data_IF_430225668645
#
_entry.id   IF_430225668645
#
_cell.length_a   1.000
_cell.length_b   1.000
_cell.length_c   1.000
_cell.angle_alpha   90.00
_cell.angle_beta   90.00
_cell.angle_gamma   90.00
#
_symmetry.space_group_name_H-M   'P 1'
#
loop_
_entity.id
_entity.type
_entity.pdbx_description
1 polymer ?
#
# COMPACT_ATOMS: atom_id res chain seq x y z
N UNK A 1 10.80 -14.96 8.66
CA UNK A 1 9.87 -14.27 9.19
C UNK A 1 9.09 -13.54 8.49
N UNK A 2 7.55 -13.35 8.26
CA UNK A 2 7.10 -12.09 7.67
C UNK A 2 6.17 -11.23 8.51
N UNK A 3 7.03 -10.20 7.97
CA UNK A 3 6.51 -8.44 8.82
C UNK A 3 5.70 -7.55 8.32
N UNK A 4 4.45 -7.21 8.01
CA UNK A 4 3.62 -6.15 8.11
C UNK A 4 3.69 -5.04 8.66
N UNK A 5 4.12 -3.85 7.78
CA UNK A 5 4.59 -2.57 8.32
C UNK A 5 3.64 -1.44 7.91
N UNK A 6 2.92 -0.98 8.38
CA UNK A 6 1.48 0.03 8.03
C UNK A 6 2.39 1.60 9.07
N UNK A 7 3.16 2.51 7.95
CA UNK A 7 3.34 4.05 8.42
C UNK A 7 2.43 4.51 8.17
N UNK A 8 2.19 5.18 9.75
CA UNK A 8 1.17 5.84 9.95
C UNK A 8 1.35 7.30 10.51
N UNK A 9 1.56 8.40 10.06
CA UNK A 9 1.89 9.76 10.86
C UNK A 9 0.27 10.64 11.30
N UNK A 10 0.31 11.20 12.21
CA UNK A 10 0.08 12.44 12.79
C UNK A 10 -0.78 13.24 11.38
N UNK A 11 0.59 13.78 10.68
CA UNK A 11 -0.07 14.94 10.22
C UNK A 11 -0.48 14.63 8.66
N UNK A 12 -1.78 14.68 8.63
CA UNK A 12 -2.05 14.79 6.82
C UNK A 12 -2.25 15.98 6.74
N UNK A 13 -1.75 16.41 5.41
CA UNK A 13 -2.85 17.62 5.10
C UNK A 13 -3.80 17.67 4.13
N UNK A 14 -3.97 16.72 3.52
CA UNK A 14 -5.58 16.83 2.43
C UNK A 14 -6.45 16.53 3.61
N UNK A 15 -6.34 15.41 4.49
CA UNK A 15 -7.59 14.99 5.38
C UNK A 15 -6.84 15.42 7.05
N UNK A 16 -7.30 15.84 7.90
CA UNK A 16 -6.93 16.24 9.22
C UNK A 16 -6.98 14.72 9.99
N UNK A 17 -5.99 14.21 11.07
CA UNK A 17 -6.39 13.19 11.17
C UNK A 17 -6.57 11.82 10.61
N UNK A 18 -6.25 11.66 9.29
CA UNK A 18 -7.14 11.10 8.12
C UNK A 18 -6.70 9.55 8.81
N UNK A 19 -5.89 9.13 9.34
CA UNK A 19 -5.92 8.12 9.55
C UNK A 19 -5.85 7.07 10.97
N UNK A 20 -7.13 7.82 11.81
CA UNK A 20 -8.15 7.80 13.12
C UNK A 20 -9.80 8.18 12.55
N UNK A 21 -9.41 9.05 12.14
CA UNK A 21 -10.90 9.46 11.29
C UNK A 21 -11.45 8.42 10.82
N UNK A 22 -13.38 8.41 11.61
CA UNK A 22 -13.82 6.93 10.82
C UNK A 22 -14.38 6.56 9.81
N UNK A 23 -14.65 5.56 8.91
CA UNK A 23 -14.93 4.93 7.93
C UNK A 23 -15.47 3.85 8.52
N UNK A 24 -16.72 3.57 7.81
CA UNK A 24 -17.68 2.46 8.04
C UNK A 24 -17.37 1.99 9.51
N UNK A 25 -17.78 2.68 10.83
CA UNK A 25 -17.66 2.73 12.03
C UNK A 25 -16.44 2.30 12.88
N UNK A 26 -15.14 2.27 11.84
CA UNK A 26 -14.20 2.15 12.75
C UNK A 26 -12.66 3.42 11.86
N UNK A 27 -11.98 3.33 12.74
CA UNK A 27 -10.79 4.48 12.49
C UNK A 27 -9.97 3.44 10.98
N UNK A 28 -9.53 4.59 9.83
CA UNK A 28 -9.33 4.12 8.47
C UNK A 28 -8.32 3.03 8.37
N UNK A 29 -7.07 3.42 9.39
CA UNK A 29 -6.04 2.43 9.96
C UNK A 29 -6.27 0.90 10.30
N UNK A 30 -7.52 0.84 11.13
CA UNK A 30 -8.25 -0.13 11.69
C UNK A 30 -8.50 -1.13 10.71
N UNK A 31 -8.59 -0.71 9.47
CA UNK A 31 -9.23 -1.65 8.35
C UNK A 31 -7.64 -2.68 7.49
N UNK A 32 -6.33 -2.02 7.50
CA UNK A 32 -5.64 -2.80 7.27
C UNK A 32 -4.88 -3.23 7.93
N UNK A 33 -5.06 -2.73 9.33
CA UNK A 33 -4.04 -3.14 10.37
C UNK A 33 -4.96 -4.81 10.45
N UNK A 34 -6.49 -4.47 10.74
CA UNK A 34 -7.28 -6.02 10.77
C UNK A 34 -6.77 -6.74 9.89
N UNK A 35 -7.03 -6.44 8.35
CA UNK A 35 -6.39 -7.24 6.99
C UNK A 35 -5.20 -8.05 7.48
N UNK A 36 -4.00 -7.67 8.11
CA UNK A 36 -2.49 -7.73 8.08
C UNK A 36 -2.67 -8.85 9.62
N UNK A 37 -3.75 -8.23 10.52
CA UNK A 37 -3.42 -9.24 11.74
C UNK A 37 -3.96 -10.36 11.20
N UNK A 38 -5.27 -10.74 10.58
CA UNK A 38 -5.81 -12.05 9.90
C UNK A 38 -5.56 -12.58 9.08
N UNK A 39 -4.32 -12.42 8.27
CA UNK A 39 -3.47 -12.71 7.01
C UNK A 39 -2.81 -13.83 7.88
N UNK A 40 -2.84 -14.99 7.54
CA UNK A 40 -2.17 -16.39 8.00
C UNK A 40 -0.93 -16.58 7.61
N UNK A 41 -0.32 -15.80 6.80
CA UNK A 41 1.10 -15.48 6.34
C UNK A 41 1.95 -14.40 7.19
N UNK A 42 0.77 -13.53 7.83
CA UNK A 42 1.90 -12.40 8.71
C UNK A 42 2.09 -13.05 9.93
N UNK A 43 3.23 -12.94 10.37
CA UNK A 43 3.34 -13.06 11.54
C UNK A 43 3.63 -11.95 12.80
N UNK A 44 3.92 -10.75 12.47
CA UNK A 44 3.84 -9.33 13.30
C UNK A 44 3.60 -8.30 11.93
N UNK A 45 2.79 -7.30 13.17
CA UNK A 45 2.12 -6.39 12.41
C UNK A 45 2.77 -5.31 13.07
N UNK A 46 3.35 -4.18 12.30
CA UNK A 46 4.45 -2.85 13.08
C UNK A 46 3.44 -1.93 12.64
N UNK A 47 2.54 -0.72 13.33
CA UNK A 47 2.07 0.35 13.33
C UNK A 47 3.14 1.47 13.48
N UNK A 48 3.90 2.00 12.21
CA UNK A 48 4.82 2.87 13.14
C UNK A 48 4.11 4.64 12.45
N UNK A 49 4.11 4.92 14.12
CA UNK A 49 3.51 6.42 14.39
C UNK A 49 4.44 7.37 15.43
N UNK A 50 4.28 8.21 15.03
CA UNK A 50 4.72 9.37 15.80
C UNK A 50 3.96 10.00 17.07
N UNK A 51 2.14 9.71 16.41
CA UNK A 51 1.37 10.21 17.55
C UNK A 51 0.85 9.49 18.69
N UNK A 52 1.07 9.55 20.08
CA UNK A 52 0.58 9.08 21.14
C UNK A 52 -0.77 8.96 21.31
N UNK A 53 -2.18 9.81 20.20
CA UNK A 53 -3.62 9.42 20.25
C UNK A 53 -3.53 8.74 19.31
N UNK A 54 -2.66 8.51 18.15
CA UNK A 54 -2.80 6.65 17.38
C UNK A 54 -2.43 5.50 18.09
N UNK A 55 -1.13 6.15 18.83
CA UNK A 55 -1.31 4.68 19.40
C UNK A 55 -2.15 4.40 20.48
N UNK A 56 -2.80 5.10 20.99
CA UNK A 56 -4.03 5.11 21.92
C UNK A 56 -4.76 4.01 21.07
N UNK A 57 -5.16 4.41 19.99
CA UNK A 57 -6.41 3.89 19.34
C UNK A 57 -5.76 2.72 18.65
N UNK A 58 -5.12 2.27 18.55
CA UNK A 58 -4.55 1.74 18.14
C UNK A 58 -4.00 0.29 18.94
N UNK A 59 -4.16 0.57 20.08
CA UNK A 59 -3.96 -0.49 21.38
C UNK A 59 -5.33 -0.75 21.75
N UNK A 60 -6.58 -0.01 21.19
CA UNK A 60 -7.84 -0.44 21.61
C UNK A 60 -8.30 -1.32 20.81
N UNK A 61 -7.65 -1.85 19.61
CA UNK A 61 -8.16 -3.21 18.78
C UNK A 61 -7.93 -3.97 19.04
N UNK A 62 -7.28 -4.45 20.09
CA UNK A 62 -6.80 -6.03 20.78
C UNK A 62 -6.60 -7.63 19.92
N UNK A 63 -5.69 -6.82 18.83
CA UNK A 63 -5.25 -7.25 17.52
C UNK A 63 -3.88 -8.17 17.90
N UNK A 64 -3.79 -9.53 18.49
CA UNK A 64 -2.62 -10.29 19.12
C UNK A 64 -1.04 -9.89 18.10
N UNK A 65 -1.32 -9.96 16.73
CA UNK A 65 0.10 -9.70 15.71
C UNK A 65 0.43 -8.31 15.68
N UNK A 66 -0.18 -7.40 16.73
CA UNK A 66 0.16 -6.09 16.63
C UNK A 66 0.90 -5.46 17.37
N UNK A 67 2.36 -4.86 17.22
CA UNK A 67 3.22 -3.99 17.56
C UNK A 67 3.28 -2.54 17.18
N UNK A 68 3.33 -1.41 18.31
CA UNK A 68 3.70 -0.27 18.27
C UNK A 68 5.08 0.25 18.03
N UNK A 69 5.87 0.97 16.87
CA UNK A 69 6.79 0.99 16.82
C UNK A 69 6.66 2.61 16.82
N UNK A 70 7.53 3.55 17.40
CA UNK A 70 8.01 4.53 17.78
C UNK A 70 8.71 5.26 16.88
N UNK A 71 8.54 6.24 15.27
CA UNK A 71 9.29 6.65 14.88
C UNK A 71 9.95 7.98 15.16
N UNK A 72 11.23 8.31 14.98
CA UNK A 72 11.95 9.33 14.61
C UNK A 72 11.22 10.43 14.71
N UNK A 73 11.35 11.59 15.18
CA UNK A 73 11.24 12.45 14.82
C UNK A 73 11.13 13.18 13.42
N UNK A 74 12.42 13.15 12.60
CA UNK A 74 13.00 13.21 11.60
C UNK A 74 12.32 12.41 10.55
N UNK A 75 11.55 11.21 10.96
CA UNK A 75 11.39 10.74 10.04
C UNK A 75 9.36 11.10 10.37
N UNK A 76 9.40 11.62 10.88
CA UNK A 76 7.55 12.23 11.54
C UNK A 76 7.32 13.54 10.33
N UNK A 77 8.30 14.07 9.58
CA UNK A 77 7.98 15.42 9.27
C UNK A 77 7.46 14.75 7.51
N UNK A 78 6.41 15.99 6.91
CA UNK A 78 6.12 15.79 5.90
C UNK A 78 7.08 15.65 4.26
N UNK A 79 8.18 15.82 4.53
CA UNK A 79 8.73 15.71 3.74
C UNK A 79 9.71 14.08 3.60
N UNK A 80 9.47 13.29 5.19
CA UNK A 80 9.89 12.19 5.09
C UNK A 80 9.28 10.90 4.58
N UNK A 81 10.00 10.17 3.29
CA UNK A 81 9.74 9.06 2.55
C UNK A 81 9.15 8.33 3.36
N UNK A 82 8.51 7.45 2.83
CA UNK A 82 7.94 5.97 3.41
C UNK A 82 9.14 4.97 3.57
N UNK A 83 9.97 4.85 2.47
CA UNK A 83 11.71 4.64 2.41
C UNK A 83 12.54 4.69 3.43
N UNK A 84 12.49 5.76 4.05
CA UNK A 84 13.09 6.38 5.18
C UNK A 84 12.48 5.59 6.69
N UNK A 85 11.09 5.83 6.96
CA UNK A 85 10.61 5.01 7.63
C UNK A 85 10.89 3.52 7.77
N UNK A 86 10.85 2.90 6.83
CA UNK A 86 11.31 1.62 6.82
C UNK A 86 12.73 0.84 7.28
N UNK A 87 13.29 2.16 6.58
CA UNK A 87 14.56 1.63 6.51
C UNK A 87 15.08 2.12 8.35
N UNK A 88 14.40 2.53 8.64
CA UNK A 88 14.72 3.22 10.36
C UNK A 88 14.41 2.07 11.24
N UNK A 89 13.19 1.72 10.81
CA UNK A 89 12.55 0.64 11.36
C UNK A 89 13.44 -0.78 11.45
N UNK A 90 13.70 -0.91 10.21
CA UNK A 90 14.51 -2.47 9.79
C UNK A 90 15.81 -2.13 10.63
N UNK A 91 16.90 -1.18 10.57
CA UNK A 91 17.96 -0.77 10.89
C UNK A 91 18.07 -0.85 12.40
N UNK A 92 16.55 -0.59 13.40
CA UNK A 92 16.77 -0.71 14.25
C UNK A 92 15.94 -1.88 15.88
N UNK A 93 15.45 -2.99 14.45
CA UNK A 93 14.44 -4.05 14.69
C UNK A 93 15.61 -5.05 14.38
N UNK A 94 15.59 -6.67 14.78
CA UNK A 94 16.36 -7.67 15.16
C UNK A 94 15.80 -8.43 13.66
N UNK A 95 15.48 -8.20 12.52
CA UNK A 95 14.83 -8.73 11.22
C UNK A 95 16.42 -9.08 10.89
N UNK A 96 15.76 -10.13 10.25
CA UNK A 96 17.18 -11.28 9.37
C UNK A 96 16.88 -10.66 8.01
N UNK A 97 18.22 -11.23 7.32
CA UNK A 97 17.95 -10.60 6.07
C UNK A 97 16.99 -11.92 4.78
N UNK A 98 16.61 -12.59 5.52
CA UNK A 98 15.26 -13.03 4.46
C UNK A 98 14.45 -13.40 5.05
N UNK A 99 14.23 -12.15 5.97
CA UNK A 99 12.52 -12.01 6.26
C UNK A 99 12.43 -11.04 5.47
N UNK A 100 11.05 -11.39 5.13
CA UNK A 100 9.90 -10.33 4.18
C UNK A 100 9.70 -10.08 5.04
N UNK A 101 9.34 -8.06 4.60
CA UNK A 101 8.85 -6.88 4.67
C UNK A 101 7.55 -7.02 3.95
N UNK A 102 6.36 -6.58 4.26
CA UNK A 102 4.79 -6.28 3.93
C UNK A 102 5.03 -4.69 4.10
N UNK A 103 5.17 -3.65 3.22
CA UNK A 103 4.70 -2.46 3.50
C UNK A 103 3.09 -2.70 2.82
N UNK A 104 2.63 -2.57 3.66
CA UNK A 104 1.00 -2.16 3.79
C UNK A 104 0.54 -0.23 4.09
N UNK A 105 -0.06 -0.03 2.96
CA UNK A 105 -0.45 0.97 3.41
C UNK A 105 -2.25 1.65 3.78
N UNK A 106 -2.57 2.39 5.01
CA UNK A 106 -3.33 2.52 5.73
C UNK A 106 -4.69 3.37 4.88
N UNK A 107 -4.06 3.91 3.74
CA UNK A 107 -4.61 4.58 2.87
C UNK A 107 -5.92 3.51 1.81
N UNK A 108 -5.48 2.73 1.85
CA UNK A 108 -6.00 1.36 1.40
C UNK A 108 -7.12 -0.07 1.97
N UNK A 109 -8.04 0.92 2.54
CA UNK A 109 -8.70 -0.21 3.76
C UNK A 109 -9.38 -1.25 2.59
N UNK A 110 -9.79 -1.08 1.71
CA UNK A 110 -9.94 -2.43 0.95
C UNK A 110 -9.45 -3.49 0.45
N UNK A 111 -7.88 -3.17 1.43
CA UNK A 111 -7.17 -4.89 1.21
C UNK A 111 -7.29 -5.65 2.15
N UNK A 112 -7.74 -7.02 1.83
CA UNK A 112 -8.46 -7.71 2.76
C UNK A 112 -7.35 -9.16 3.38
N UNK A 113 -7.38 -9.73 4.30
CA UNK A 113 -6.22 -10.97 4.44
C UNK A 113 -5.70 -11.65 2.98
N UNK A 114 -6.82 -12.10 2.89
CA UNK A 114 -7.25 -13.53 1.80
C UNK A 114 -6.22 -12.79 0.28
N UNK A 115 -6.07 -11.52 0.31
CA UNK A 115 -5.27 -10.56 -0.78
C UNK A 115 -3.85 -10.69 -0.51
N UNK A 116 -3.37 -10.50 0.98
CA UNK A 116 -2.28 -11.30 1.35
C UNK A 116 -1.33 -12.14 1.43
N UNK A 117 -2.78 -12.91 1.72
CA UNK A 117 -1.65 -14.49 1.55
C UNK A 117 -1.74 -14.91 0.23
N UNK A 118 -2.88 -14.40 -0.83
CA UNK A 118 -2.28 -14.99 -2.16
C UNK A 118 -1.37 -14.06 -2.80
N UNK A 119 -0.96 -13.04 -2.24
CA UNK A 119 -0.02 -12.38 -2.68
C UNK A 119 1.47 -12.93 -2.37
N UNK A 120 1.38 -13.75 -1.29
CA UNK A 120 2.71 -14.13 -0.60
C UNK A 120 2.50 -15.14 -1.24
N UNK A 121 1.55 -16.24 -1.59
CA UNK A 121 1.71 -17.53 -2.20
C UNK A 121 2.59 -17.54 -3.59
N UNK A 122 1.70 -16.65 -4.11
CA UNK A 122 2.23 -16.01 -5.67
C UNK A 122 3.74 -15.44 -5.64
N UNK A 123 4.18 -14.89 -4.75
CA UNK A 123 5.90 -14.28 -5.03
C UNK A 123 6.71 -15.53 -4.97
N UNK A 124 6.00 -16.20 -3.80
CA UNK A 124 6.68 -17.38 -2.93
C UNK A 124 7.04 -18.27 -5.04
N UNK A 125 5.99 -18.61 -5.73
CA UNK A 125 6.23 -19.16 -6.65
C UNK A 125 6.67 -18.66 -7.82
N UNK A 126 6.71 -17.47 -7.75
CA UNK A 126 7.02 -16.61 -9.13
C UNK A 126 8.51 -16.28 -9.37
N UNK A 127 9.61 -16.48 -8.51
CA UNK A 127 10.58 -16.74 -7.97
C UNK A 127 11.24 -14.92 -8.64
N UNK A 128 10.19 -13.82 -8.49
CA UNK A 128 10.63 -12.38 -8.62
C UNK A 128 11.41 -12.17 -7.14
N UNK A 129 12.66 -11.15 -6.92
CA UNK A 129 12.91 -10.55 -6.08
C UNK A 129 11.69 -9.56 -5.12
N UNK A 130 10.91 -9.00 -5.53
CA UNK A 130 9.70 -8.43 -5.20
C UNK A 130 8.51 -8.47 -6.05
N UNK A 131 7.49 -7.70 -5.01
CA UNK A 131 5.96 -7.84 -5.86
C UNK A 131 5.53 -7.00 -5.13
N UNK A 132 4.67 -5.99 -5.81
CA UNK A 132 3.24 -5.26 -5.90
C UNK A 132 2.31 -5.47 -5.81
N UNK A 133 1.08 -5.17 -5.34
CA UNK A 133 -0.05 -5.30 -5.67
C UNK A 133 -0.61 -3.91 -6.34
N UNK A 134 -1.41 -4.72 -7.72
CA UNK A 134 -2.23 -3.87 -8.61
C UNK A 134 -3.19 -4.18 -9.38
N UNK A 135 -3.96 -3.11 -10.22
CA UNK A 135 -4.84 -3.41 -11.12
C UNK A 135 -4.77 -3.45 -12.65
N UNK A 136 -5.56 -4.20 -13.20
CA UNK A 136 -5.33 -3.68 -14.35
C UNK A 136 -6.36 -2.86 -15.29
N UNK A 137 -5.80 -1.98 -15.98
CA UNK A 137 -6.41 -0.38 -16.20
C UNK A 137 -6.71 -0.19 -17.55
N UNK A 138 -7.91 -0.72 -17.95
CA UNK A 138 -8.23 -0.53 -19.43
C UNK A 138 -8.59 0.57 -19.82
N UNK A 139 -7.81 1.85 -19.40
CA UNK A 139 -7.70 3.00 -19.55
C UNK A 139 -6.87 3.49 -21.12
N UNK A 140 -7.13 4.24 -21.84
CA UNK A 140 -6.06 4.84 -23.02
C UNK A 140 -5.12 6.00 -22.38
N UNK A 141 -4.17 6.04 -22.41
CA UNK A 141 -3.08 6.82 -22.02
C UNK A 141 -2.28 7.55 -22.63
N UNK A 142 -2.14 9.01 -22.82
CA UNK A 142 -1.06 10.11 -23.38
C UNK A 142 -0.42 10.31 -22.63
N UNK A 143 0.62 10.76 -22.98
CA UNK A 143 1.93 11.69 -22.68
C UNK A 143 2.07 13.17 -23.24
N UNK A 144 2.67 14.06 -22.38
CA UNK A 144 2.68 15.64 -22.63
C UNK A 144 4.47 15.39 -23.39
N UNK A 145 4.36 15.70 -24.56
CA UNK A 145 5.63 15.79 -25.44
C UNK A 145 6.48 17.25 -25.40
N UNK A 146 5.73 18.01 -25.27
CA UNK A 146 5.65 19.49 -25.41
C UNK A 146 5.03 20.56 -24.80
N UNK A 147 5.66 20.86 -22.89
CA UNK A 147 4.66 21.47 -22.42
C UNK A 147 3.76 22.84 -23.23
N UNK A 148 5.09 23.55 -23.18
CA UNK A 148 4.97 24.74 -24.04
C UNK A 148 3.75 24.70 -25.16
N UNK A 149 3.23 23.82 -25.79
CA UNK A 149 2.60 23.50 -27.01
C UNK A 149 0.92 23.02 -26.60
N UNK A 150 1.17 22.15 -25.52
CA UNK A 150 0.54 21.31 -24.98
C UNK A 150 -0.01 19.48 -26.06
N UNK A 151 1.79 19.36 -26.66
CA UNK A 151 1.24 18.59 -28.08
C UNK A 151 1.19 17.35 -27.13
N UNK A 152 0.70 15.76 -26.82
CA UNK A 152 0.41 15.10 -26.49
C UNK A 152 0.46 13.63 -27.71
N UNK A 153 1.23 12.36 -26.95
CA UNK A 153 1.08 11.36 -27.74
C UNK A 153 0.35 10.29 -27.39
N UNK A 154 -0.11 8.92 -27.59
CA UNK A 154 -0.28 8.13 -26.97
C UNK A 154 0.24 7.12 -26.39
N UNK A 155 0.24 6.29 -24.85
CA UNK A 155 1.55 5.56 -24.33
C UNK A 155 1.52 3.86 -24.53
N UNK A 156 0.07 4.02 -24.63
CA UNK A 156 -0.43 2.29 -24.81
C UNK A 156 -1.15 1.68 -25.74
N UNK A 157 -1.62 2.81 -26.94
CA UNK A 157 -2.78 1.76 -28.01
C UNK A 157 -2.11 3.12 -29.20
N UNK A 158 -2.82 2.29 -30.45
CA UNK A 158 -2.57 2.81 -31.79
C UNK A 158 -3.66 4.05 -31.49
N UNK A 159 -3.65 4.82 -31.29
CA UNK A 159 -4.74 6.18 -31.61
C UNK A 159 -5.41 5.71 -33.23
N UNK A 160 -4.58 5.60 -34.28
CA UNK A 160 -5.11 5.31 -35.56
C UNK A 160 -5.79 4.28 -35.87
N UNK A 161 -5.64 2.90 -35.12
CA UNK A 161 -6.48 1.64 -34.95
C UNK A 161 -6.99 1.12 -33.02
N UNK A 162 -7.56 2.04 -32.85
CA UNK A 162 -8.32 2.16 -31.72
C UNK A 162 -9.01 0.77 -31.05
N UNK A 163 -8.06 -0.03 -30.13
CA UNK A 163 -9.23 -1.45 -30.10
C UNK A 163 -9.92 -1.09 -29.28
N UNK A 164 -11.15 -2.15 -29.32
CA UNK A 164 -12.13 -2.39 -28.84
C UNK A 164 -11.93 -2.94 -27.08
N UNK A 165 -12.44 -2.46 -25.95
CA UNK A 165 -12.09 -2.51 -24.42
C UNK A 165 -11.78 -4.30 -24.05
N UNK A 166 -12.33 -5.21 -24.85
CA UNK A 166 -12.32 -6.69 -24.59
C UNK A 166 -10.73 -7.01 -25.11
N UNK A 167 -10.51 -6.52 -26.09
CA UNK A 167 -9.22 -6.74 -27.08
C UNK A 167 -7.81 -5.77 -26.43
N UNK A 168 -8.15 -4.87 -25.64
CA UNK A 168 -7.59 -4.14 -25.32
C UNK A 168 -6.77 -4.74 -23.72
N UNK A 169 -4.75 -5.13 -23.73
CA UNK A 169 -4.82 -5.56 -22.58
C UNK A 169 -4.75 -5.07 -21.16
N UNK A 170 -4.70 -3.49 -21.91
CA UNK A 170 -4.61 -2.36 -20.59
C UNK A 170 -2.95 -2.39 -20.01
N UNK A 171 -2.83 -1.78 -18.82
CA UNK A 171 -1.59 -1.26 -18.10
C UNK A 171 -1.50 -2.01 -16.47
N UNK A 172 -0.91 -2.68 -16.11
CA UNK A 172 -0.98 -2.63 -14.44
C UNK A 172 -0.57 -1.18 -13.97
N UNK A 173 -2.26 -0.71 -13.00
CA UNK A 173 -2.08 0.43 -11.94
C UNK A 173 -1.32 0.06 -10.79
N UNK A 174 -0.34 0.16 -10.56
CA UNK A 174 0.05 0.09 -9.33
C UNK A 174 -0.64 0.94 -8.05
N UNK A 175 -1.86 -0.03 -7.09
CA UNK A 175 -2.45 0.62 -5.91
C UNK A 175 -2.31 0.86 -4.58
N UNK A 176 -1.12 0.96 -4.46
CA UNK A 176 -0.38 1.50 -3.03
C UNK A 176 -0.36 0.23 -2.08
N UNK A 177 -1.29 -0.59 -2.42
CA UNK A 177 -1.88 -1.48 -0.95
C UNK A 177 -0.71 -1.68 -0.36
N UNK A 178 -0.09 -2.83 -1.11
CA UNK A 178 1.25 -3.88 -0.71
C UNK A 178 1.75 -3.96 -1.71
N UNK A 179 3.25 -4.42 -0.71
CA UNK A 179 4.34 -4.25 -1.07
C UNK A 179 5.18 -5.72 -0.49
N UNK A 180 5.54 -6.51 -1.37
CA UNK A 180 6.85 -7.61 -0.37
C UNK A 180 8.12 -7.47 -1.38
N UNK A 181 9.09 -7.45 -0.35
CA UNK A 181 10.49 -7.42 -0.42
C UNK A 181 11.19 -7.88 0.79
N UNK A 182 12.30 -8.72 0.79
CA UNK A 182 13.26 -9.02 1.44
C UNK A 182 14.03 -7.94 2.33
N UNK A 183 14.10 -8.24 3.80
CA UNK A 183 15.23 -6.70 4.46
C UNK A 183 16.52 -6.75 3.78
N UNK A 184 17.42 -7.45 3.06
CA UNK A 184 18.55 -8.14 2.38
C UNK A 184 18.00 -6.78 1.27
N UNK A 185 17.15 -7.02 0.52
CA UNK A 185 16.62 -5.91 -0.67
C UNK A 185 16.58 -4.94 -0.29
N UNK A 186 15.52 -4.54 0.78
CA UNK A 186 15.18 -3.09 1.06
C UNK A 186 16.56 -2.27 1.53
N UNK A 187 17.26 -3.14 1.97
CA UNK A 187 18.62 -2.74 2.73
C UNK A 187 19.89 -2.17 1.58
N UNK A 188 19.90 -2.78 0.67
CA UNK A 188 20.73 -2.99 -0.50
C UNK A 188 20.06 -1.72 -1.37
N UNK A 189 19.17 -1.84 -1.91
CA UNK A 189 18.42 -0.63 -2.79
C UNK A 189 17.70 0.53 -2.19
N UNK A 190 17.64 0.29 -0.91
CA UNK A 190 16.96 1.46 -0.43
C UNK A 190 15.65 1.71 -0.70
N UNK A 191 14.89 0.49 -1.29
CA UNK A 191 13.69 0.89 -2.19
C UNK A 191 12.69 -0.18 -1.45
N UNK A 192 11.12 -0.37 -1.89
CA UNK A 192 10.23 -1.02 -1.32
C UNK A 192 10.31 -2.12 -2.34
N UNK A 193 10.65 -1.87 -3.60
CA UNK A 193 10.75 -2.57 -4.91
C UNK A 193 12.42 -2.74 -5.29
N UNK A 194 12.43 -4.34 -5.52
CA UNK A 194 14.16 -4.77 -5.84
C UNK A 194 14.20 -5.43 -7.29
N UNK A 195 15.11 -5.80 -7.75
CA UNK A 195 15.38 -6.46 -8.80
C UNK A 195 14.40 -6.89 -9.70
N UNK A 196 14.00 -8.32 -9.95
CA UNK A 196 13.23 -8.58 -10.85
C UNK A 196 12.09 -8.48 -10.57
N UNK A 197 10.90 -7.85 -11.09
CA UNK A 197 9.78 -7.25 -9.96
C UNK A 197 8.58 -7.59 -10.93
N UNK A 198 7.34 -8.40 -9.89
CA UNK A 198 6.12 -9.06 -10.59
C UNK A 198 5.14 -8.43 -9.84
N UNK A 199 3.99 -8.35 -10.14
CA UNK A 199 2.96 -7.66 -9.63
C UNK A 199 1.65 -8.87 -9.15
N UNK A 200 0.94 -8.66 -8.14
CA UNK A 200 -0.27 -9.22 -8.09
C UNK A 200 -1.71 -8.60 -8.00
N UNK A 201 -2.32 -9.06 -8.95
CA UNK A 201 -3.65 -8.14 -9.85
C UNK A 201 -5.10 -8.63 -8.54
N UNK A 202 -5.28 -6.96 -8.02
CA UNK A 202 -6.25 -7.37 -7.41
C UNK A 202 -7.59 -6.68 -7.91
N UNK A 203 -8.51 -7.06 -7.34
CA UNK A 203 -9.47 -6.83 -7.99
C UNK A 203 -9.95 -5.11 -7.94
N UNK A 204 -10.72 -4.40 -9.23
CA UNK A 204 -10.41 -3.75 -9.50
C UNK A 204 -10.75 -2.10 -8.64
N UNK A 205 -12.25 -2.59 -8.18
CA UNK A 205 -12.28 -1.73 -6.47
C UNK A 205 -10.87 -1.11 -5.31
N UNK A 206 -10.67 -1.96 -5.41
CA UNK A 206 -9.29 -1.71 -4.34
C UNK A 206 -8.11 -0.84 -5.08
N UNK A 207 -8.32 -0.37 -6.18
CA UNK A 207 -8.07 1.10 -7.06
C UNK A 207 -7.72 2.31 -6.47
N UNK A 208 -8.84 2.43 -5.54
CA UNK A 208 -9.38 3.38 -4.63
C UNK A 208 -8.78 3.36 -3.35
N UNK A 209 -7.87 4.39 -3.40
CA UNK A 209 -7.53 5.04 -2.32
C UNK A 209 -7.46 6.02 -1.50
N UNK A 210 -7.26 6.44 0.11
CA UNK A 210 -8.14 7.65 0.20
C UNK A 210 -6.97 8.38 0.33
N UNK A 211 -6.81 10.07 -0.24
CA UNK A 211 -5.99 10.70 -0.55
C UNK A 211 -6.62 12.58 0.06
N UNK A 212 -7.91 11.78 -0.93
CA UNK A 212 -8.84 13.57 -0.76
C UNK A 212 -10.32 13.38 0.08
N UNK A 213 -10.53 14.19 0.64
CA UNK A 213 -12.04 14.12 0.81
C UNK A 213 -13.09 13.73 0.38
N UNK A 214 -12.71 13.91 -1.69
CA UNK A 214 -13.51 13.26 -2.01
C UNK A 214 -13.64 11.42 -2.68
N UNK A 215 -12.52 11.03 -1.97
CA UNK A 215 -12.05 10.06 -2.00
C UNK A 215 -12.96 9.25 -0.85
N UNK A 216 -13.11 9.96 0.30
CA UNK A 216 -13.55 9.42 1.48
C UNK A 216 -15.10 8.61 1.38
N UNK A 217 -15.95 9.53 0.43
CA UNK A 217 -17.51 8.59 -0.03
C UNK A 217 -17.42 7.86 -0.69
N UNK A 218 -16.45 7.99 -1.69
CA UNK A 218 -16.24 6.48 -2.80
C UNK A 218 -15.83 5.22 -1.71
N UNK A 219 -14.63 5.60 -1.16
CA UNK A 219 -14.48 4.53 -0.53
C UNK A 219 -15.08 3.46 0.20
N UNK A 220 -16.04 4.32 1.36
CA UNK A 220 -17.22 4.01 1.99
C UNK A 220 -18.37 3.67 1.66
N UNK A 221 -18.54 4.08 0.19
CA UNK A 221 -19.89 3.41 -0.54
C UNK A 221 -19.26 2.10 -0.87
N UNK A 222 -17.85 1.61 -1.56
CA UNK A 222 -17.44 0.74 -2.31
C UNK A 222 -17.44 -0.22 -0.92
N UNK A 223 -16.92 0.20 0.17
CA UNK A 223 -17.07 -0.87 1.91
C UNK A 223 -18.42 -1.44 1.80
N UNK A 224 -19.46 -0.71 2.03
CA UNK A 224 -20.35 -0.68 2.48
C UNK A 224 -20.98 -2.34 1.24
N UNK A 225 -20.91 -1.70 -0.56
CA UNK A 225 -21.10 -2.55 -1.42
C UNK A 225 -20.53 -3.89 -1.04
N UNK A 226 -19.05 -4.35 -0.68
CA UNK A 226 -18.13 -5.01 -0.35
C UNK A 226 -18.29 -5.86 0.56
N UNK A 227 -18.74 -5.47 1.58
CA UNK A 227 -19.15 -6.00 3.33
C UNK A 227 -17.83 -5.75 3.79
N UNK A 228 -17.46 -4.84 3.80
CA UNK A 228 -16.07 -4.54 4.76
C UNK A 228 -16.80 -4.02 6.19
#
# INVERSE_FOLDING_TARGET
MNIAFIPVRAGSKSIPLKNIKEINGKPLVYWTAKSANDAECIDKVIIATDSNEIKSIVKSFSMPKIEIYDRDAQNATDTASTESVMLEYINKSDLKADDNFFLIQATSPMLKAEHIDGMFEYFQQSGADSIFSGVVEKQFHWKITNNQQCLVKPVNYDYRNRPRRQEFEGLIAENGACYINSVKNILCDKCRLSGNITYYELPSYTSYEIDEEADWKIVETLMEKFSY
#
